data_IF_438174660512
#
_entry.id   IF_438174660512
#
_cell.length_a   1.000
_cell.length_b   1.000
_cell.length_c   1.000
_cell.angle_alpha   90.00
_cell.angle_beta   90.00
_cell.angle_gamma   90.00
#
_symmetry.space_group_name_H-M   'P 1'
#
loop_
_entity.id
_entity.type
_entity.pdbx_description
1 polymer ?
#
# COMPACT_ATOMS: atom_id res chain seq x y z
N UNK A 1 -17.16 5.98 5.68
CA UNK A 1 -16.09 5.58 6.67
C UNK A 1 -16.53 4.37 7.26
N UNK A 2 -15.47 3.21 6.55
CA UNK A 2 -15.45 2.12 6.65
C UNK A 2 -15.05 1.05 8.43
N UNK A 3 -16.20 0.76 8.84
CA UNK A 3 -16.37 0.41 10.44
C UNK A 3 -15.45 -0.69 10.27
N UNK A 4 -14.76 -1.42 11.59
CA UNK A 4 -14.32 -2.56 11.62
C UNK A 4 -14.43 -3.70 11.20
N UNK A 5 -15.83 -3.95 11.67
CA UNK A 5 -16.54 -5.49 10.99
C UNK A 5 -16.75 -5.03 9.41
N UNK A 6 -16.35 -4.06 8.78
CA UNK A 6 -16.89 -4.30 7.83
C UNK A 6 -15.44 -4.33 6.86
N UNK A 7 -14.10 -4.88 7.32
CA UNK A 7 -13.01 -4.95 7.10
C UNK A 7 -13.16 -6.66 5.71
N UNK A 8 -12.08 -7.00 4.92
CA UNK A 8 -12.08 -8.32 4.50
C UNK A 8 -12.07 -9.17 5.56
N UNK A 9 -11.23 -9.18 6.41
CA UNK A 9 -11.16 -10.15 7.71
C UNK A 9 -11.91 -10.39 8.48
N UNK A 10 -13.10 -10.00 7.94
CA UNK A 10 -14.03 -10.09 8.99
C UNK A 10 -15.39 -10.64 7.85
N UNK A 11 -15.38 -10.29 6.20
CA UNK A 11 -16.37 -10.26 5.74
C UNK A 11 -15.92 -11.61 4.72
N UNK A 12 -15.49 -12.65 4.26
CA UNK A 12 -15.06 -13.42 4.09
C UNK A 12 -15.44 -13.71 2.51
N UNK A 13 -16.61 -13.82 2.20
CA UNK A 13 -17.61 -13.72 1.14
C UNK A 13 -16.56 -11.99 0.05
N UNK A 14 -16.34 -11.41 0.55
CA UNK A 14 -16.02 -10.01 0.10
C UNK A 14 -14.85 -10.55 -0.55
N UNK A 15 -14.07 -10.87 -0.11
CA UNK A 15 -12.32 -11.43 -0.66
C UNK A 15 -12.34 -11.52 -1.82
N UNK A 16 -12.80 -12.72 -2.49
CA UNK A 16 -13.06 -13.15 -4.15
C UNK A 16 -13.28 -11.55 -4.75
N UNK A 17 -14.04 -11.17 -4.69
CA UNK A 17 -14.48 -9.51 -5.46
C UNK A 17 -13.19 -8.37 -5.46
N UNK A 18 -12.90 -8.60 -4.39
CA UNK A 18 -11.86 -7.81 -3.89
C UNK A 18 -10.25 -7.49 -4.51
N UNK A 19 -10.40 -9.07 -4.84
CA UNK A 19 -9.25 -9.47 -5.61
C UNK A 19 -9.01 -9.33 -7.04
N UNK A 20 -10.90 -9.65 -7.46
CA UNK A 20 -10.69 -9.41 -8.78
C UNK A 20 -10.96 -7.88 -9.27
N UNK A 21 -11.10 -7.00 -8.28
CA UNK A 21 -11.16 -5.49 -8.70
C UNK A 21 -9.57 -5.44 -8.37
N UNK A 22 -8.55 -5.76 -7.72
CA UNK A 22 -7.51 -5.48 -7.38
C UNK A 22 -6.62 -5.68 -8.70
N UNK A 23 -6.81 -6.72 -8.90
CA UNK A 23 -6.24 -7.25 -10.79
C UNK A 23 -6.63 -6.60 -11.18
N UNK A 24 -7.75 -5.65 -12.08
CA UNK A 24 -8.54 -5.43 -13.28
C UNK A 24 -7.68 -3.74 -12.33
N UNK A 25 -7.68 -3.29 -10.74
CA UNK A 25 -7.15 -2.22 -11.32
C UNK A 25 -5.56 -1.97 -11.42
N UNK A 26 -4.92 -3.20 -11.12
CA UNK A 26 -3.34 -3.22 -11.64
C UNK A 26 -3.68 -3.12 -12.90
N UNK A 27 -3.80 -3.86 -13.40
CA UNK A 27 -3.75 -4.16 -14.43
C UNK A 27 -4.06 -2.60 -15.61
N UNK A 28 -5.14 -1.80 -14.98
CA UNK A 28 -5.42 -0.75 -15.33
C UNK A 28 -4.37 0.49 -15.22
N UNK A 29 -4.06 0.13 -14.23
CA UNK A 29 -2.83 1.06 -13.92
C UNK A 29 -1.72 1.05 -14.72
N UNK A 30 -1.35 0.10 -14.91
CA UNK A 30 -0.21 -0.92 -15.80
C UNK A 30 -0.47 -0.39 -17.12
N UNK A 31 -1.90 -0.53 -18.04
CA UNK A 31 -2.15 0.31 -19.11
C UNK A 31 -1.56 1.79 -19.65
N UNK A 32 -2.11 2.29 -17.90
CA UNK A 32 -1.54 3.89 -18.35
C UNK A 32 -0.35 4.13 -18.37
N UNK A 33 1.17 3.52 -17.81
CA UNK A 33 2.34 3.75 -17.95
C UNK A 33 3.15 2.97 -18.52
N UNK A 34 2.63 2.46 -19.42
CA UNK A 34 2.80 1.50 -20.80
C UNK A 34 3.28 0.14 -19.91
N UNK A 35 3.09 -0.62 -18.95
CA UNK A 35 3.62 -1.68 -18.16
C UNK A 35 2.82 -2.68 -18.02
N UNK A 36 2.02 -3.00 -19.46
CA UNK A 36 0.26 -3.85 -19.10
C UNK A 36 1.33 -5.73 -18.96
N UNK A 37 2.66 -5.89 -19.44
CA UNK A 37 2.88 -6.89 -19.48
C UNK A 37 3.65 -7.45 -17.84
N UNK A 38 3.84 -6.96 -17.00
CA UNK A 38 4.17 -6.66 -15.41
C UNK A 38 2.68 -6.62 -14.39
N UNK A 39 2.09 -5.63 -15.42
CA UNK A 39 0.62 -5.45 -14.69
C UNK A 39 0.13 -6.68 -14.44
N UNK A 40 -0.37 -7.50 -16.06
CA UNK A 40 -0.79 -9.06 -15.86
C UNK A 40 -0.26 -10.16 -15.02
N UNK A 41 1.17 -9.98 -14.96
CA UNK A 41 1.96 -11.20 -14.05
C UNK A 41 1.73 -10.60 -12.79
N UNK A 42 1.47 -9.44 -12.24
CA UNK A 42 1.19 -9.12 -10.78
C UNK A 42 -0.31 -9.15 -10.56
N UNK A 43 -1.15 -9.19 -11.57
CA UNK A 43 -2.73 -9.42 -11.55
C UNK A 43 -3.08 -10.74 -11.64
N UNK A 44 -2.56 -11.37 -12.23
CA UNK A 44 -2.36 -12.96 -12.54
C UNK A 44 -2.12 -14.02 -10.80
N UNK A 45 -1.19 -12.99 -10.59
CA UNK A 45 -0.45 -13.90 -8.86
C UNK A 45 -1.58 -13.70 -7.94
N UNK A 46 -2.07 -12.43 -7.85
CA UNK A 46 -2.85 -12.32 -7.07
C UNK A 46 -3.94 -13.11 -7.26
N UNK A 47 -5.03 -13.59 -8.26
CA UNK A 47 -5.82 -13.87 -8.72
C UNK A 47 -5.28 -15.18 -8.07
N UNK A 48 -4.78 -16.02 -8.63
CA UNK A 48 -4.56 -17.30 -8.24
C UNK A 48 -4.56 -17.55 -7.05
N UNK A 49 -4.46 -16.81 -6.07
CA UNK A 49 -5.16 -16.68 -4.44
C UNK A 49 -6.48 -16.69 -3.95
N UNK A 50 -6.89 -16.14 -5.01
CA UNK A 50 -8.29 -15.50 -4.71
C UNK A 50 -9.39 -16.45 -3.79
N UNK A 51 -9.16 -17.70 -3.81
CA UNK A 51 -10.42 -18.53 -3.20
C UNK A 51 -9.22 -19.46 -2.05
N UNK A 52 -8.50 -18.64 -1.56
CA UNK A 52 -7.60 -19.53 -0.57
C UNK A 52 -7.51 -18.58 1.02
N UNK A 53 -8.55 -17.99 1.12
CA UNK A 53 -8.70 -17.04 2.16
C UNK A 53 -7.95 -15.70 1.92
N UNK A 54 -8.15 -15.40 3.53
CA UNK A 54 -7.93 -13.40 3.48
C UNK A 54 -6.25 -13.82 3.94
N UNK A 55 -5.54 -14.66 4.63
CA UNK A 55 -4.50 -15.00 5.07
C UNK A 55 -3.69 -15.15 3.72
N UNK A 56 -3.75 -15.84 2.91
CA UNK A 56 -2.98 -16.51 1.58
C UNK A 56 -3.17 -15.06 0.69
N UNK A 57 -4.34 -14.43 0.34
CA UNK A 57 -4.13 -13.10 -0.25
C UNK A 57 -3.74 -12.13 0.19
N UNK A 58 -3.67 -11.72 1.63
CA UNK A 58 -2.80 -10.70 2.15
C UNK A 58 -1.57 -11.01 2.01
N UNK A 59 -0.77 -11.79 2.44
CA UNK A 59 0.47 -12.82 2.44
C UNK A 59 1.06 -12.34 0.92
N UNK A 60 0.21 -12.29 -0.36
CA UNK A 60 0.51 -12.49 -1.87
C UNK A 60 0.44 -10.80 -1.82
N UNK A 61 -0.51 -10.37 -1.39
CA UNK A 61 -0.17 -9.07 -0.83
C UNK A 61 0.56 -7.70 -0.85
N UNK A 62 1.26 -8.84 0.38
CA UNK A 62 2.70 -8.03 0.89
C UNK A 62 4.11 -8.77 0.10
N UNK A 63 3.68 -9.57 -0.82
CA UNK A 63 4.66 -10.06 -1.38
C UNK A 63 4.79 -9.27 -2.61
N UNK A 64 3.53 -8.89 -3.66
CA UNK A 64 3.38 -8.15 -4.60
C UNK A 64 4.52 -6.74 -4.36
N UNK A 65 3.89 -6.25 -3.14
CA UNK A 65 4.13 -4.85 -2.49
C UNK A 65 5.62 -4.93 -2.41
N UNK A 66 6.53 -5.83 -2.14
CA UNK A 66 7.84 -5.91 -1.67
C UNK A 66 8.49 -5.82 -2.77
N UNK A 67 7.67 -6.54 -4.27
CA UNK A 67 8.74 -6.24 -5.36
C UNK A 67 9.27 -5.60 -5.86
N UNK A 68 10.17 -4.86 -6.01
CA UNK A 68 10.53 -3.43 -6.92
C UNK A 68 10.07 -3.59 -8.50
N UNK A 69 7.89 -3.04 -8.28
CA UNK A 69 8.05 -3.00 -9.30
C UNK A 69 7.11 -1.91 -9.60
N UNK A 70 6.52 -1.61 -10.46
CA UNK A 70 5.41 -0.62 -11.08
C UNK A 70 4.44 -0.13 -9.73
N UNK A 71 3.99 -1.23 -9.33
CA UNK A 71 2.51 -1.13 -8.50
C UNK A 71 3.41 -0.41 -7.06
N UNK A 72 4.38 -0.77 -6.58
CA UNK A 72 4.77 -0.36 -5.41
C UNK A 72 5.00 1.39 -5.52
N UNK A 73 5.86 1.29 -6.46
CA UNK A 73 6.18 3.04 -6.93
C UNK A 73 4.75 3.83 -7.21
N UNK A 74 3.78 3.08 -7.71
CA UNK A 74 2.56 4.30 -8.26
C UNK A 74 1.59 4.25 -6.77
N UNK A 75 1.91 3.21 -5.79
CA UNK A 75 0.84 3.46 -4.69
C UNK A 75 1.51 4.04 -3.82
N UNK A 76 2.89 4.17 -3.85
CA UNK A 76 3.63 4.91 -2.80
C UNK A 76 3.28 6.64 -2.78
N UNK A 77 3.27 6.58 -4.29
CA UNK A 77 3.59 8.27 -5.37
C UNK A 77 2.15 8.88 -5.15
N UNK A 78 0.81 7.75 -5.39
CA UNK A 78 -0.27 8.35 -4.94
C UNK A 78 -0.64 8.39 -3.59
N UNK A 79 -0.45 7.72 -2.38
CA UNK A 79 -0.31 8.02 -1.22
C UNK A 79 -0.08 8.57 -0.77
N UNK A 80 1.34 9.25 -1.25
CA UNK A 80 2.02 10.83 -0.63
C UNK A 80 0.93 11.94 -0.66
N UNK A 81 0.29 11.97 -1.69
CA UNK A 81 -0.55 12.66 -2.40
C UNK A 81 -2.13 13.32 -1.67
N UNK A 82 -2.18 11.75 -0.74
CA UNK A 82 -3.57 11.84 0.17
C UNK A 82 -3.62 13.30 0.93
N UNK A 83 -4.55 14.09 1.02
CA UNK A 83 -4.31 15.08 1.84
C UNK A 83 -4.09 16.43 1.20
N UNK A 84 -3.75 16.31 -0.25
CA UNK A 84 -3.25 16.98 -0.74
C UNK A 84 -4.61 17.59 -1.38
N UNK A 85 -4.60 18.85 -1.60
CA UNK A 85 -5.70 20.02 -2.06
C UNK A 85 -5.32 20.28 -3.74
N UNK A 86 -4.26 20.65 -3.56
CA UNK A 86 -3.96 20.83 -5.13
C UNK A 86 -3.84 19.50 -5.77
N UNK A 87 -3.96 18.06 -5.51
CA UNK A 87 -3.37 17.52 -6.27
C UNK A 87 -4.68 15.76 -5.85
N UNK A 88 -5.90 17.07 -5.37
CA UNK A 88 -7.03 15.79 -4.55
C UNK A 88 -7.53 14.87 -5.78
N UNK A 89 -7.91 16.00 -6.90
CA UNK A 89 -8.03 15.08 -8.27
C UNK A 89 -7.06 13.70 -8.65
N UNK A 90 -6.17 14.16 -8.74
CA UNK A 90 -4.83 13.13 -8.98
C UNK A 90 -5.23 11.82 -8.21
N UNK A 91 -5.05 12.07 -6.91
CA UNK A 91 -5.16 10.57 -5.70
C UNK A 91 -6.77 10.51 -5.97
N UNK A 92 -7.53 10.81 -5.45
CA UNK A 92 -8.93 10.33 -5.60
C UNK A 92 -9.60 9.65 -7.03
N UNK A 93 -8.96 9.57 -7.95
CA UNK A 93 -9.00 9.31 -9.39
C UNK A 93 -8.45 7.80 -9.00
N UNK A 94 -7.64 7.51 -8.32
CA UNK A 94 -6.22 6.32 -8.14
C UNK A 94 -7.19 5.54 -7.10
N UNK A 95 -7.78 6.06 -6.08
CA UNK A 95 -8.79 5.41 -5.17
C UNK A 95 -9.35 3.99 -5.93
N UNK A 96 -10.18 4.28 -7.09
CA UNK A 96 -11.02 3.13 -7.65
C UNK A 96 -9.87 2.31 -8.27
N UNK A 97 -9.09 2.40 -8.80
CA UNK A 97 -7.66 1.21 -9.43
C UNK A 97 -7.04 0.46 -7.81
N UNK A 98 -6.26 1.59 -7.21
CA UNK A 98 -5.71 1.08 -6.44
C UNK A 98 -6.23 0.34 -4.95
N UNK A 99 -7.51 1.08 -4.99
CA UNK A 99 -8.07 0.99 -3.60
C UNK A 99 -8.22 -0.47 -2.91
N UNK A 100 -8.78 -1.04 -3.57
CA UNK A 100 -9.04 -2.51 -3.49
C UNK A 100 -7.76 -3.00 -3.11
N UNK A 101 -6.79 -3.20 -3.59
CA UNK A 101 -5.44 -3.81 -3.24
C UNK A 101 -4.66 -3.21 -1.91
N UNK A 102 -5.01 -1.94 -1.89
CA UNK A 102 -4.76 -1.01 -0.51
C UNK A 102 -5.29 -1.66 0.52
N UNK A 103 -6.75 -2.06 0.60
CA UNK A 103 -7.61 -2.34 1.21
C UNK A 103 -7.45 -4.33 1.73
N UNK A 104 -6.89 -4.93 0.86
CA UNK A 104 -6.35 -6.13 1.03
C UNK A 104 -5.08 -6.37 1.81
N UNK A 105 -4.20 -5.09 1.13
CA UNK A 105 -2.96 -5.52 1.80
C UNK A 105 -2.83 -4.59 3.57
N UNK A 106 -3.61 -3.81 3.64
CA UNK A 106 -3.63 -2.96 5.02
C UNK A 106 -4.83 -3.58 5.75
N UNK A 107 -5.74 -4.56 5.95
CA UNK A 107 -6.29 -5.51 6.83
C UNK A 107 -5.36 -6.70 7.14
N UNK A 108 -3.99 -6.64 7.62
CA UNK A 108 -3.36 -7.86 8.26
C UNK A 108 -4.26 -9.21 8.97
N UNK A 109 -4.54 -9.78 8.82
CA UNK A 109 -5.55 -10.81 9.01
C UNK A 109 -4.75 -11.78 10.58
N UNK A 110 -3.93 -11.88 10.54
CA UNK A 110 -3.03 -12.17 12.02
C UNK A 110 -2.49 -11.41 12.69
N UNK A 111 -3.44 -10.17 12.77
CA UNK A 111 -3.72 -9.02 13.87
C UNK A 111 -2.25 -8.86 14.97
N UNK A 112 -0.96 -8.87 14.11
CA UNK A 112 0.00 -8.93 14.61
C UNK A 112 0.46 -8.09 15.06
N UNK A 113 0.60 -7.63 16.60
CA UNK A 113 0.28 -6.25 17.29
C UNK A 113 1.92 -5.71 16.54
N UNK A 114 2.19 -4.71 16.45
CA UNK A 114 3.28 -4.04 16.15
C UNK A 114 4.18 -4.41 17.58
N UNK A 115 5.63 -4.66 17.56
CA UNK A 115 6.56 -5.00 18.25
C UNK A 115 7.09 -3.58 18.52
N UNK A 116 6.76 -3.34 19.83
CA UNK A 116 7.51 -1.99 19.86
C UNK A 116 8.79 -2.23 20.18
N UNK A 117 9.85 -1.08 20.79
CA UNK A 117 11.41 -1.19 21.05
C UNK A 117 12.20 -1.41 19.68
N UNK A 118 11.53 -2.44 18.25
CA UNK A 118 12.59 -2.59 17.56
C UNK A 118 13.29 -1.08 16.91
N UNK A 119 14.17 -1.29 16.55
CA UNK A 119 15.13 -0.74 15.57
C UNK A 119 14.88 -0.94 14.70
N UNK A 120 15.02 0.00 13.55
CA UNK A 120 14.55 -0.51 11.72
C UNK A 120 15.49 0.93 11.38
N UNK A 121 15.70 0.80 9.78
CA UNK A 121 16.04 1.82 8.95
C UNK A 121 15.07 1.75 8.10
N UNK A 122 15.31 2.81 7.02
CA UNK A 122 14.90 3.12 5.35
C UNK A 122 15.92 4.10 5.08
N UNK A 123 16.48 3.83 3.72
CA UNK A 123 17.17 4.44 2.85
C UNK A 123 15.66 5.24 2.34
N UNK A 124 15.74 6.61 1.98
CA UNK A 124 15.47 7.46 1.26
C UNK A 124 16.12 9.02 0.62
N UNK A 125 15.97 9.15 -0.59
CA UNK A 125 16.12 9.81 -1.09
C UNK A 125 15.50 11.32 -1.20
N UNK A 126 16.30 12.03 -0.29
CA UNK A 126 15.45 13.61 0.58
C UNK A 126 15.66 14.93 -0.08
N UNK A 127 15.11 15.93 -0.28
CA UNK A 127 15.69 17.16 -0.93
C UNK A 127 16.47 17.91 0.47
N UNK A 128 16.62 19.22 0.26
CA UNK A 128 17.31 19.87 1.49
C UNK A 128 16.45 20.06 2.35
N UNK A 129 15.05 20.72 2.08
CA UNK A 129 14.46 21.00 2.88
C UNK A 129 13.28 20.15 3.75
N UNK A 130 13.35 18.57 3.21
CA UNK A 130 13.08 17.55 3.76
C UNK A 130 14.08 16.95 5.14
N UNK A 131 14.89 16.69 4.22
CA UNK A 131 16.40 16.90 5.25
C UNK A 131 16.31 18.21 6.70
N UNK A 132 15.91 19.12 6.16
CA UNK A 132 16.21 20.37 7.32
C UNK A 132 14.81 20.00 8.34
N UNK A 133 13.50 19.59 7.30
CA UNK A 133 12.22 18.88 8.71
C UNK A 133 12.34 17.96 9.30
N UNK A 134 12.77 16.78 8.88
CA UNK A 134 13.17 15.66 9.80
C UNK A 134 14.34 16.07 10.75
N UNK A 135 15.62 17.03 10.20
CA UNK A 135 16.37 17.30 11.24
C UNK A 135 15.81 18.38 12.83
N UNK A 136 15.03 18.91 12.45
CA UNK A 136 14.06 19.88 13.37
C UNK A 136 13.04 18.69 14.19
N UNK A 137 12.44 18.00 13.36
CA UNK A 137 11.70 17.19 14.23
C UNK A 137 12.67 16.19 15.12
N UNK A 138 13.91 15.87 14.84
CA UNK A 138 14.53 14.91 15.65
C UNK A 138 15.19 15.10 16.65
N UNK A 139 15.11 16.81 16.63
CA UNK A 139 15.15 17.57 18.19
C UNK A 139 14.35 17.49 19.04
N UNK A 140 13.00 17.40 19.27
CA UNK A 140 12.25 17.10 19.99
C UNK A 140 11.61 15.78 19.99
N UNK A 141 11.58 14.84 20.94
CA UNK A 141 10.89 13.58 20.82
C UNK A 141 9.78 13.74 21.44
N UNK A 142 8.87 14.90 21.15
CA UNK A 142 7.43 14.59 21.10
C UNK A 142 7.09 15.35 19.96
N UNK A 143 7.83 15.36 19.38
CA UNK A 143 7.75 15.56 17.54
C UNK A 143 7.67 14.67 17.20
N UNK A 144 5.94 13.93 16.68
CA UNK A 144 5.35 12.51 15.19
C UNK A 144 5.63 13.74 14.31
N UNK A 145 5.74 12.66 13.12
CA UNK A 145 5.52 12.50 11.89
C UNK A 145 4.74 10.98 11.41
N UNK A 146 4.42 11.39 10.78
CA UNK A 146 3.03 10.36 10.00
C UNK A 146 3.22 9.92 8.40
N UNK A 147 3.59 8.84 7.82
CA UNK A 147 4.19 8.57 6.25
C UNK A 147 2.28 8.08 6.18
N UNK A 148 2.14 9.00 5.10
CA UNK A 148 1.01 8.51 4.60
C UNK A 148 0.49 7.40 3.44
N UNK A 149 1.80 7.02 2.86
CA UNK A 149 2.22 6.14 2.23
C UNK A 149 1.97 4.46 2.96
N UNK A 150 2.54 3.64 3.01
CA UNK A 150 3.04 2.14 3.21
C UNK A 150 4.56 2.48 3.53
N UNK A 151 5.16 2.16 4.14
CA UNK A 151 6.97 2.30 4.49
C UNK A 151 7.69 0.65 4.16
N UNK A 152 8.67 0.63 3.69
CA UNK A 152 9.66 -0.73 3.51
C UNK A 152 10.29 0.20 4.47
N UNK A 153 10.81 -1.15 5.38
CA UNK A 153 12.08 -0.86 6.24
C UNK A 153 13.00 -2.12 6.39
N UNK A 154 14.26 -1.88 7.00
CA UNK A 154 15.23 -3.13 7.20
C UNK A 154 15.38 -3.02 8.76
N UNK A 155 15.73 -4.31 9.10
CA UNK A 155 16.47 -4.24 10.13
C UNK A 155 18.10 -3.75 10.09
N UNK A 156 18.91 -4.31 9.15
CA UNK A 156 19.80 -3.56 8.62
C UNK A 156 19.94 -2.38 7.78
#
# INVERSE_FOLDING_TARGET
>A
KLEPDELPSKKPEMISMLVDKAAEGIITEGKYIRKEEEAKELANMLKEKKNQGIEEVWEYCAYIYSLESFLYKTLNATMRLVGDKDHEHVWRSKVRTLGPFCLLLWDDPFNTKAKTGMIIYRGATLNDEQIAKYKEMAKDSSMYGSFQAFTSCSRN
#
